data_IF_319755721957
#
_entry.id   IF_319755721957
#
_cell.length_a   1.000
_cell.length_b   1.000
_cell.length_c   1.000
_cell.angle_alpha   90.00
_cell.angle_beta   90.00
_cell.angle_gamma   90.00
#
_symmetry.space_group_name_H-M   'P 1'
#
loop_
_entity.id
_entity.type
_entity.pdbx_description
1 polymer ?
#
# COMPACT_ATOMS: atom_id res chain seq x y z
N UNK A 1 9.93 5.60 -60.31
CA UNK A 1 9.93 4.87 -59.26
C UNK A 1 9.89 5.37 -58.23
N UNK A 2 10.03 7.26 -57.83
CA UNK A 2 10.33 7.51 -56.58
C UNK A 2 9.19 7.68 -55.93
N UNK A 3 7.75 7.77 -56.19
CA UNK A 3 6.53 7.77 -55.32
C UNK A 3 6.30 6.42 -54.48
N UNK A 4 6.75 5.49 -55.25
CA UNK A 4 6.65 4.17 -54.35
C UNK A 4 7.47 3.58 -52.87
N UNK A 5 8.58 4.42 -53.09
CA UNK A 5 9.31 4.10 -51.79
C UNK A 5 9.02 5.03 -51.28
N UNK A 6 8.62 6.26 -51.25
CA UNK A 6 8.13 7.43 -50.42
C UNK A 6 6.94 6.80 -49.42
N UNK A 7 5.97 6.21 -50.55
CA UNK A 7 4.55 5.45 -50.08
C UNK A 7 4.88 4.50 -49.00
N UNK A 8 5.75 3.61 -49.08
CA UNK A 8 6.33 2.23 -48.43
C UNK A 8 6.67 3.11 -47.14
N UNK A 9 7.93 3.99 -47.13
CA UNK A 9 8.50 4.88 -45.97
C UNK A 9 7.18 5.31 -44.98
N UNK A 10 6.40 6.25 -45.48
CA UNK A 10 5.20 6.76 -44.88
C UNK A 10 4.51 5.33 -44.05
N UNK A 11 4.01 4.19 -44.85
CA UNK A 11 3.69 3.48 -44.22
C UNK A 11 4.05 2.46 -43.03
N UNK A 12 5.20 2.49 -43.31
CA UNK A 12 6.08 2.15 -42.24
C UNK A 12 6.78 2.70 -41.09
N UNK A 13 6.55 3.78 -41.13
CA UNK A 13 6.38 5.16 -39.87
C UNK A 13 4.90 4.91 -39.13
N UNK A 14 4.11 4.77 -39.54
CA UNK A 14 2.75 4.39 -39.02
C UNK A 14 2.53 3.79 -38.81
N UNK A 15 3.09 1.79 -38.67
CA UNK A 15 2.99 1.20 -38.36
C UNK A 15 4.05 1.30 -36.84
N UNK A 16 5.29 1.74 -37.31
CA UNK A 16 5.87 2.09 -35.88
C UNK A 16 5.54 2.75 -35.35
N UNK A 17 4.59 3.88 -35.26
CA UNK A 17 3.99 4.78 -34.05
C UNK A 17 2.65 4.24 -33.26
N UNK A 18 1.96 3.05 -33.91
CA UNK A 18 1.22 2.60 -33.43
C UNK A 18 1.75 1.13 -32.28
N UNK A 19 3.06 0.85 -32.37
CA UNK A 19 3.43 -0.44 -31.84
C UNK A 19 4.44 0.24 -30.58
N UNK A 20 4.28 1.82 -30.14
CA UNK A 20 4.42 2.27 -29.29
C UNK A 20 3.73 2.84 -28.31
N UNK A 21 2.00 2.43 -28.72
CA UNK A 21 1.05 3.15 -28.08
C UNK A 21 0.68 2.08 -26.70
N UNK A 22 1.16 1.57 -25.87
CA UNK A 22 0.72 0.73 -24.98
C UNK A 22 -0.25 1.42 -23.77
N UNK A 23 -1.46 0.97 -24.50
CA UNK A 23 -2.81 1.48 -23.46
C UNK A 23 -3.23 0.99 -22.46
N UNK A 24 -2.28 -0.46 -22.44
CA UNK A 24 -2.60 -0.64 -21.13
C UNK A 24 -1.45 -0.77 -20.15
N UNK A 25 -1.05 0.55 -19.77
CA UNK A 25 0.07 0.71 -18.77
C UNK A 25 -0.46 0.63 -17.23
N UNK A 26 -0.18 -0.42 -16.92
CA UNK A 26 -0.49 -0.95 -15.20
C UNK A 26 -0.72 0.19 -14.51
N UNK A 27 -1.76 0.36 -14.03
CA UNK A 27 -1.70 1.45 -12.99
C UNK A 27 -0.51 1.67 -11.58
N UNK A 28 0.22 2.69 -12.00
CA UNK A 28 1.46 2.79 -11.12
C UNK A 28 2.94 3.21 -12.11
N UNK A 29 2.87 4.24 -13.00
CA UNK A 29 4.09 4.51 -13.27
C UNK A 29 5.14 5.10 -11.88
N UNK A 30 6.37 5.07 -12.20
CA UNK A 30 7.16 5.52 -11.05
C UNK A 30 7.04 6.71 -10.15
N UNK A 31 6.16 8.04 -10.85
CA UNK A 31 5.58 9.16 -10.48
C UNK A 31 3.70 9.30 -10.26
N UNK A 32 3.71 8.10 -10.57
CA UNK A 32 2.12 8.01 -9.83
C UNK A 32 1.82 8.69 -8.32
N UNK A 33 3.01 7.33 -7.48
CA UNK A 33 3.08 7.75 -6.01
C UNK A 33 3.20 8.82 -5.00
N UNK A 34 3.32 9.98 -6.11
CA UNK A 34 4.00 10.87 -5.47
C UNK A 34 2.62 12.02 -4.78
N UNK A 35 1.36 11.93 -5.35
CA UNK A 35 0.37 12.34 -5.78
C UNK A 35 -1.06 11.81 -5.26
N UNK A 36 -0.68 10.89 -4.65
CA UNK A 36 -1.91 9.52 -4.28
C UNK A 36 -2.33 10.41 -2.55
N UNK A 37 -3.17 10.27 -2.52
CA UNK A 37 -3.67 10.62 -1.17
C UNK A 37 -3.27 9.06 -0.07
N UNK A 38 -2.55 8.68 0.53
CA UNK A 38 -2.19 7.58 1.45
C UNK A 38 -3.61 7.31 2.01
N UNK A 39 -4.25 6.59 1.83
CA UNK A 39 -5.72 6.24 2.25
C UNK A 39 -4.96 5.09 3.87
N UNK A 40 -6.41 5.03 5.08
CA UNK A 40 -6.46 3.99 5.91
C UNK A 40 -6.47 3.06 5.43
N UNK A 41 -5.72 1.97 5.94
CA UNK A 41 -6.04 0.66 5.17
C UNK A 41 -7.32 -0.14 5.61
N UNK A 42 -7.90 -1.00 5.72
CA UNK A 42 -9.03 -2.00 5.47
C UNK A 42 -9.45 -2.03 7.09
N UNK A 43 -10.22 -1.41 7.36
CA UNK A 43 -11.09 -1.97 8.66
C UNK A 43 -10.70 -3.63 9.08
N UNK A 44 -10.58 -3.98 10.19
CA UNK A 44 -10.31 -5.76 10.60
C UNK A 44 -10.60 -5.64 12.09
N UNK A 45 -10.67 -7.28 12.42
CA UNK A 45 -11.08 -7.31 13.97
C UNK A 45 -12.30 -7.00 14.67
N UNK A 46 -12.90 -7.39 15.69
CA UNK A 46 -14.58 -7.57 16.69
C UNK A 46 -14.87 -5.92 16.26
N UNK A 47 -16.24 -5.91 15.74
CA UNK A 47 -16.51 -5.19 15.70
C UNK A 47 -15.74 -3.54 14.42
N UNK A 48 -15.69 -4.24 13.49
CA UNK A 48 -14.68 -3.31 12.93
C UNK A 48 -13.61 -1.97 13.72
N UNK A 49 -13.36 -2.46 14.66
CA UNK A 49 -12.26 -1.51 15.55
C UNK A 49 -10.79 -1.13 15.25
N UNK A 50 -9.84 -2.63 14.40
CA UNK A 50 -9.00 -2.26 14.17
C UNK A 50 -8.76 -2.17 12.72
N UNK A 51 -7.59 -1.55 12.65
CA UNK A 51 -6.89 -1.66 10.94
C UNK A 51 -5.53 -2.73 10.48
N UNK A 52 -5.34 -2.59 9.42
CA UNK A 52 -4.42 -3.43 8.95
C UNK A 52 -3.18 -3.37 8.74
N UNK A 53 -2.41 -3.96 9.19
CA UNK A 53 -1.04 -3.12 8.97
C UNK A 53 0.25 -4.35 8.30
N UNK A 54 -0.54 -5.15 8.12
CA UNK A 54 0.20 -6.32 6.94
C UNK A 54 -0.99 -7.36 6.65
N UNK A 55 -0.85 -8.08 6.08
CA UNK A 55 -1.57 -9.07 5.46
C UNK A 55 -2.24 -9.99 6.27
N UNK A 56 -1.53 -10.20 7.52
CA UNK A 56 -2.24 -11.11 8.39
C UNK A 56 -2.09 -10.12 10.04
N UNK A 57 -1.53 -9.20 9.93
CA UNK A 57 -1.43 -8.04 11.24
C UNK A 57 -3.20 -7.02 11.30
N UNK A 58 -3.76 -7.68 12.37
CA UNK A 58 -5.06 -6.45 12.72
C UNK A 58 -4.45 -6.06 14.03
N UNK A 59 -4.45 -4.55 14.01
CA UNK A 59 -4.65 -3.83 15.46
C UNK A 59 -5.45 -2.45 15.59
N UNK A 60 -5.87 -2.05 16.83
CA UNK A 60 -6.53 -1.45 17.16
C UNK A 60 -6.37 -0.91 18.42
N UNK A 61 -6.84 0.36 18.98
CA UNK A 61 -6.40 1.19 20.28
C UNK A 61 -6.83 0.05 21.27
N UNK A 62 -8.24 -0.40 21.54
CA UNK A 62 -8.93 -0.74 22.27
C UNK A 62 -8.72 -2.37 22.10
N UNK A 63 -8.12 -2.80 21.07
CA UNK A 63 -7.73 -4.26 20.79
C UNK A 63 -6.70 -4.97 21.22
N UNK A 64 -5.69 -4.10 21.16
CA UNK A 64 -4.68 -4.45 20.79
C UNK A 64 -4.17 -4.97 19.69
N UNK A 65 -3.50 -6.27 19.62
CA UNK A 65 -2.91 -6.28 18.55
C UNK A 65 -3.09 -7.98 17.46
N UNK A 66 -3.61 -8.61 16.90
CA UNK A 66 -3.81 -10.12 16.51
C UNK A 66 -3.06 -10.27 15.05
N UNK A 67 -2.54 -11.09 15.34
CA UNK A 67 -1.52 -11.79 14.63
C UNK A 67 -1.32 -13.37 14.06
N UNK A 68 -2.08 -13.31 12.62
CA UNK A 68 -2.12 -14.96 11.96
C UNK A 68 -3.46 -15.40 12.69
N UNK A 69 -4.61 -14.70 13.04
CA UNK A 69 -5.74 -15.08 13.57
C UNK A 69 -6.68 -14.76 12.44
N UNK A 70 -7.98 -15.37 12.77
CA UNK A 70 -9.49 -15.07 12.36
C UNK A 70 -9.65 -13.71 11.92
N UNK A 71 -9.26 -12.73 12.85
CA UNK A 71 -9.46 -11.42 12.58
C UNK A 71 -8.60 -10.76 11.64
N UNK A 72 -7.95 -11.30 10.75
CA UNK A 72 -6.57 -10.87 10.13
C UNK A 72 -6.93 -11.58 8.55
N UNK A 73 -8.00 -12.14 8.86
CA UNK A 73 -8.74 -12.87 6.96
C UNK A 73 -8.63 -11.56 6.13
N UNK A 74 -9.20 -10.45 6.38
CA UNK A 74 -9.52 -9.16 5.71
C UNK A 74 -8.35 -8.59 5.31
N UNK A 75 -7.54 -8.65 6.25
CA UNK A 75 -6.30 -7.91 5.96
C UNK A 75 -5.49 -8.50 4.79
N UNK A 76 -5.85 -9.57 3.77
CA UNK A 76 -5.37 -10.40 2.11
C UNK A 76 -5.75 -9.28 1.60
N UNK A 77 -7.17 -8.78 1.60
CA UNK A 77 -7.77 -8.02 0.68
C UNK A 77 -7.26 -6.78 0.31
N UNK A 78 -6.30 -6.31 0.99
CA UNK A 78 -5.40 -5.29 0.79
C UNK A 78 -4.81 -5.78 -0.46
N UNK A 79 -4.13 -6.92 -0.27
CA UNK A 79 -3.00 -7.26 -1.61
C UNK A 79 -3.62 -7.24 -3.05
N UNK A 80 -4.82 -7.26 -2.89
CA UNK A 80 -5.47 -7.01 -4.10
C UNK A 80 -6.08 -5.61 -4.37
N UNK A 81 -5.93 -4.51 -3.21
CA UNK A 81 -6.14 -3.20 -4.04
C UNK A 81 -4.99 -2.60 -4.33
N UNK A 82 -5.26 -1.37 -5.80
CA UNK A 82 -3.83 -0.95 -6.33
C UNK A 82 -3.94 0.35 -5.31
N UNK A 83 -4.18 0.58 -4.81
CA UNK A 83 -4.23 1.60 -3.98
C UNK A 83 -3.73 1.81 -2.81
N UNK A 84 -2.17 2.35 -2.61
CA UNK A 84 -1.02 2.33 -1.68
C UNK A 84 -2.23 2.43 -0.13
N UNK A 85 -1.98 1.78 0.99
CA UNK A 85 -2.77 2.52 2.11
C UNK A 85 -1.42 2.23 3.33
N UNK A 86 -1.73 3.56 4.59
CA UNK A 86 -1.25 3.31 5.68
C UNK A 86 -1.84 3.16 6.82
N UNK A 87 -1.27 2.67 7.93
CA UNK A 87 -1.73 2.49 9.21
C UNK A 87 -0.91 3.06 10.05
N UNK A 88 -1.23 4.05 11.08
CA UNK A 88 -0.78 4.51 12.35
C UNK A 88 -0.38 5.36 12.10
N UNK A 89 -0.42 7.03 12.72
CA UNK A 89 0.30 7.88 12.39
C UNK A 89 1.83 8.29 13.37
N UNK A 90 2.16 7.29 13.95
CA UNK A 90 3.11 7.67 14.79
C UNK A 90 4.44 6.68 14.52
N UNK A 91 5.70 6.74 13.75
CA UNK A 91 6.42 5.49 13.46
C UNK A 91 7.30 5.51 14.67
N UNK A 92 8.06 4.04 14.29
CA UNK A 92 8.14 3.75 15.57
C UNK A 92 9.09 2.43 15.28
N UNK A 93 9.79 1.68 15.98
CA UNK A 93 11.27 1.05 16.05
C UNK A 93 12.48 1.25 14.60
N UNK A 94 12.36 2.47 14.97
CA UNK A 94 13.56 2.84 15.05
C UNK A 94 14.39 3.13 13.10
N UNK A 95 15.63 2.23 12.93
CA UNK A 95 15.89 2.05 11.49
C UNK A 95 15.21 0.78 11.03
N UNK A 96 14.08 -0.27 11.55
CA UNK A 96 13.42 -1.62 10.74
C UNK A 96 12.46 -1.14 10.54
N UNK A 97 11.69 0.61 10.81
CA UNK A 97 10.93 0.86 10.20
C UNK A 97 9.26 -0.40 10.93
N UNK A 98 8.15 1.16 11.08
CA UNK A 98 6.93 0.83 11.54
C UNK A 98 6.13 1.50 11.88
N UNK A 99 4.81 1.56 12.49
CA UNK A 99 3.76 2.36 13.07
C UNK A 99 3.22 2.16 14.27
N UNK A 100 3.08 2.62 15.06
CA UNK A 100 2.36 2.58 16.38
C UNK A 100 0.95 2.36 16.14
N UNK A 101 0.63 0.83 16.63
CA UNK A 101 -0.79 0.17 16.15
C UNK A 101 -1.49 0.41 17.72
N UNK A 102 -1.05 -0.07 18.40
CA UNK A 102 -1.91 -0.16 19.92
C UNK A 102 -0.62 0.32 21.04
N UNK A 103 -0.80 0.72 22.26
CA UNK A 103 -0.45 1.59 22.91
C UNK A 103 0.71 0.43 23.59
N UNK A 104 2.16 0.98 23.35
CA UNK A 104 2.86 0.10 23.62
C UNK A 104 3.50 -0.93 22.52
N UNK A 105 2.52 -0.70 21.76
CA UNK A 105 2.85 -2.08 20.69
C UNK A 105 3.52 -0.95 19.33
N UNK A 106 4.65 -1.11 18.24
CA UNK A 106 4.66 -0.75 17.28
C UNK A 106 4.69 -2.19 16.21
N UNK A 107 4.33 -1.93 15.30
CA UNK A 107 3.94 -2.86 13.91
C UNK A 107 4.64 -2.27 12.62
N UNK A 108 5.24 -3.25 11.84
CA UNK A 108 5.62 -3.48 10.55
C UNK A 108 4.71 -4.16 9.83
N UNK A 109 4.40 -4.16 8.46
CA UNK A 109 4.08 -5.09 7.64
C UNK A 109 4.47 -6.73 7.82
N UNK A 110 5.76 -7.19 8.44
CA UNK A 110 6.43 -7.97 8.56
C UNK A 110 5.98 -8.80 10.52
N UNK A 111 5.70 -8.05 11.45
CA UNK A 111 5.71 -8.45 12.72
C UNK A 111 5.38 -6.83 13.40
N UNK A 112 5.01 -7.30 15.09
CA UNK A 112 4.78 -6.80 15.64
C UNK A 112 5.79 -6.54 16.88
N UNK A 113 6.21 -5.28 17.55
CA UNK A 113 7.42 -5.76 18.71
C UNK A 113 6.68 -4.78 19.86
N UNK A 114 7.03 -4.58 20.86
CA UNK A 114 6.71 -4.00 22.11
C UNK A 114 7.58 -2.57 22.09
N UNK A 115 6.73 -1.70 22.08
CA UNK A 115 7.73 -0.18 22.00
C UNK A 115 7.04 0.93 22.71
N UNK A 116 7.96 1.28 23.62
CA UNK A 116 7.36 2.20 25.03
C UNK A 116 7.09 3.62 24.09
N UNK A 117 8.12 3.87 22.77
CA UNK A 117 7.86 4.65 21.95
C UNK A 117 5.98 5.20 21.33
N UNK A 118 5.47 4.15 21.66
CA UNK A 118 4.04 3.83 20.91
C UNK A 118 3.11 3.63 22.73
N UNK A 119 3.27 3.92 23.73
CA UNK A 119 2.74 4.24 25.18
C UNK A 119 1.78 5.46 24.40
N UNK A 120 0.48 5.61 24.70
CA UNK A 120 -0.16 6.77 24.75
C UNK A 120 0.25 7.59 26.01
N UNK A 121 1.23 8.86 25.20
CA UNK A 121 0.85 10.05 26.98
C UNK A 121 -0.69 10.21 27.27
N UNK A 122 -1.25 9.41 28.41
CA UNK A 122 -2.21 10.13 28.88
C UNK A 122 -1.66 11.57 29.33
N UNK A 123 -2.13 12.60 28.12
CA UNK A 123 -2.86 13.71 29.13
C UNK A 123 -3.90 13.95 29.95
N UNK A 124 -2.93 13.82 31.17
CA UNK A 124 -3.57 14.10 32.41
C UNK A 124 -3.59 15.55 32.92
#
# INVERSE_FOLDING_TARGET
>A
MSCKIVASCFLGLLALSSACYIQNCPIGGKRAILDMDIRKCLTCGPRNKGHCFGPNICCGEELGCYVGTSETLRCQEENFLPMPCASGSKPCGGSAGGNCAAPGICCSSDGCAIDSTCDQETLL
#
